data_IF_109609617502
#
_entry.id   IF_109609617502
#
_cell.length_a   1.000
_cell.length_b   1.000
_cell.length_c   1.000
_cell.angle_alpha   90.00
_cell.angle_beta   90.00
_cell.angle_gamma   90.00
#
_symmetry.space_group_name_H-M   'P 1'
#
loop_
_entity.id
_entity.type
_entity.pdbx_description
1 polymer ?
#
# COMPACT_ATOMS: atom_id res chain seq x y z
N UNK A 1 0.53 -16.22 3.85
CA UNK A 1 1.37 -15.47 3.95
C UNK A 1 3.11 -15.29 3.65
N UNK A 2 2.70 -16.36 2.30
CA UNK A 2 3.89 -16.24 1.84
C UNK A 2 4.37 -15.26 0.88
N UNK A 3 3.70 -14.15 0.36
CA UNK A 3 3.95 -13.06 -0.77
C UNK A 3 4.44 -12.04 0.36
N UNK A 4 4.32 -11.82 1.35
CA UNK A 4 4.98 -10.75 1.92
C UNK A 4 6.42 -11.10 2.32
N UNK A 5 6.42 -12.60 2.62
CA UNK A 5 7.80 -12.79 2.70
C UNK A 5 8.81 -13.15 2.17
N UNK A 6 7.99 -13.71 0.71
CA UNK A 6 9.06 -13.76 -0.48
C UNK A 6 9.50 -12.10 -0.68
N UNK A 7 8.53 -11.16 -0.28
CA UNK A 7 8.76 -9.51 -0.80
C UNK A 7 9.73 -9.18 0.03
N UNK A 8 9.72 -9.65 1.20
CA UNK A 8 10.94 -9.37 2.29
C UNK A 8 12.22 -9.68 1.86
N UNK A 9 12.19 -10.56 1.35
CA UNK A 9 13.72 -11.66 0.64
C UNK A 9 14.35 -10.70 -0.16
N UNK A 10 13.05 -10.63 -1.23
CA UNK A 10 13.47 -9.53 -2.62
C UNK A 10 13.60 -8.66 -1.85
N UNK A 11 13.85 -7.80 -1.07
CA UNK A 11 14.39 -6.46 -1.15
C UNK A 11 15.78 -6.82 -0.49
N UNK A 12 16.31 -7.60 0.42
CA UNK A 12 17.00 -8.62 1.22
C UNK A 12 18.46 -8.44 0.30
N UNK A 13 17.73 -9.24 -0.89
CA UNK A 13 18.62 -9.77 -1.81
C UNK A 13 18.71 -8.39 -2.71
N UNK A 14 17.98 -7.31 -3.39
CA UNK A 14 17.96 -7.02 -3.82
C UNK A 14 19.26 -4.93 -3.44
N UNK A 15 18.93 -5.22 -2.23
CA UNK A 15 19.72 -4.18 -1.67
C UNK A 15 21.13 -5.03 -1.42
N UNK A 16 21.38 -6.11 -1.22
CA UNK A 16 22.93 -6.84 -1.07
C UNK A 16 23.55 -6.29 -2.85
N UNK A 17 23.09 -5.86 -3.99
CA UNK A 17 23.26 -5.96 -5.16
C UNK A 17 23.43 -4.63 -5.13
N UNK A 18 23.05 -3.43 -4.19
CA UNK A 18 23.00 -2.15 -4.21
C UNK A 18 21.70 -1.64 -5.43
N UNK A 19 20.66 -2.05 -5.44
CA UNK A 19 19.49 -2.25 -6.17
C UNK A 19 18.24 -1.87 -5.25
N UNK A 20 17.53 -0.79 -5.39
CA UNK A 20 16.26 -0.44 -5.15
C UNK A 20 14.94 -1.37 -5.18
N UNK A 21 14.17 -1.94 -3.94
CA UNK A 21 12.93 -2.52 -4.06
C UNK A 21 12.03 -2.28 -5.26
N UNK A 22 11.82 -3.48 -6.11
CA UNK A 22 10.74 -3.71 -6.93
C UNK A 22 9.34 -3.18 -6.30
N UNK A 23 8.82 -2.38 -6.87
CA UNK A 23 7.65 -1.48 -6.72
C UNK A 23 6.29 -3.08 -6.46
N UNK A 24 5.17 -2.84 -5.52
CA UNK A 24 4.34 -3.24 -5.28
C UNK A 24 3.48 -3.16 -6.54
N UNK A 25 3.20 -4.47 -7.52
CA UNK A 25 1.89 -4.22 -8.78
C UNK A 25 1.17 -5.92 -8.73
N UNK A 26 1.23 -6.41 -7.36
CA UNK A 26 0.02 -7.71 -7.45
C UNK A 26 -0.76 -7.80 -6.46
N UNK A 27 -1.94 -8.52 -6.45
CA UNK A 27 -2.98 -8.10 -5.74
C UNK A 27 -3.03 -8.77 -4.47
N UNK A 28 -2.15 -9.97 -4.89
CA UNK A 28 -1.95 -10.90 -3.58
C UNK A 28 -1.02 -10.49 -2.19
N UNK A 29 -0.07 -10.15 -2.74
CA UNK A 29 0.58 -9.24 -2.01
C UNK A 29 0.43 -7.85 -1.02
N UNK A 30 -0.54 -7.10 -2.19
CA UNK A 30 -0.91 -6.14 -1.52
C UNK A 30 -2.05 -6.09 -0.50
N UNK A 31 -3.03 -7.65 -0.58
CA UNK A 31 -3.74 -8.22 0.20
C UNK A 31 -3.07 -8.40 1.82
N UNK A 32 -2.47 -9.18 1.67
CA UNK A 32 -1.31 -9.18 2.60
C UNK A 32 -1.22 -8.28 3.17
N UNK A 33 -0.20 -7.00 2.61
CA UNK A 33 -0.18 -5.53 3.61
C UNK A 33 -1.20 -4.93 4.13
N UNK A 34 -2.30 -4.91 3.67
CA UNK A 34 -3.34 -4.39 4.36
C UNK A 34 -3.89 -5.03 5.48
N UNK A 35 -3.75 -6.69 5.31
CA UNK A 35 -4.21 -7.49 6.33
C UNK A 35 -3.54 -7.21 7.70
N UNK A 36 -2.26 -6.64 7.18
CA UNK A 36 -1.21 -6.78 8.06
C UNK A 36 -1.57 -4.83 9.25
N UNK A 37 -1.55 -4.30 8.12
CA UNK A 37 -2.06 -2.96 8.25
C UNK A 37 -3.17 -2.79 9.29
N UNK A 38 -4.66 -3.45 9.35
CA UNK A 38 -5.91 -3.54 9.59
C UNK A 38 -4.92 -4.30 11.07
N UNK A 39 -4.77 -5.10 11.20
CA UNK A 39 -4.22 -5.48 12.90
C UNK A 39 -3.06 -5.40 13.23
N UNK A 40 -3.67 -4.26 14.31
CA UNK A 40 -2.80 -3.55 15.22
C UNK A 40 -1.63 -3.85 15.66
N UNK A 41 -1.93 -5.06 16.64
CA UNK A 41 -0.84 -5.97 16.90
C UNK A 41 0.49 -6.83 15.89
N UNK A 42 0.16 -6.63 15.06
CA UNK A 42 1.13 -7.30 13.65
C UNK A 42 2.47 -6.63 14.15
N UNK A 43 3.51 -7.88 13.64
CA UNK A 43 4.65 -7.40 14.14
C UNK A 43 5.02 -6.82 12.67
N UNK A 44 4.54 -6.61 11.84
CA UNK A 44 5.00 -6.41 10.47
C UNK A 44 4.06 -4.94 10.40
N UNK A 45 3.17 -4.49 11.24
CA UNK A 45 2.71 -3.20 10.41
C UNK A 45 3.02 -2.03 10.28
N UNK A 46 4.11 -1.62 10.82
CA UNK A 46 4.55 -0.43 10.90
C UNK A 46 5.52 -0.79 8.68
N UNK A 47 6.04 -1.50 9.11
CA UNK A 47 6.86 -1.80 8.07
C UNK A 47 5.74 -1.83 6.58
N UNK A 48 4.25 -2.78 6.63
CA UNK A 48 3.14 -2.57 6.13
C UNK A 48 2.91 -1.47 5.47
N UNK A 49 3.10 -0.65 6.34
CA UNK A 49 2.35 1.02 6.03
C UNK A 49 2.89 2.10 5.59
N UNK A 50 4.91 1.63 5.83
CA UNK A 50 5.68 2.02 4.48
C UNK A 50 5.55 1.60 2.92
N UNK A 51 5.51 0.54 3.25
CA UNK A 51 5.20 0.04 1.56
C UNK A 51 3.92 -0.06 0.83
N UNK A 52 3.02 -0.13 1.73
CA UNK A 52 1.90 0.66 1.18
C UNK A 52 1.53 2.54 0.95
N UNK A 53 2.30 2.91 1.47
CA UNK A 53 2.58 4.62 0.89
C UNK A 53 3.56 4.77 -0.02
N UNK A 54 4.72 3.90 0.10
CA UNK A 54 5.85 4.18 -0.34
C UNK A 54 6.26 3.36 -1.78
N UNK A 55 5.64 2.04 -1.97
CA UNK A 55 6.12 1.00 -2.60
C UNK A 55 5.16 0.51 -3.53
N UNK A 56 4.12 0.91 -3.71
CA UNK A 56 3.25 0.61 -4.43
C UNK A 56 3.25 1.56 -6.08
N UNK A 57 3.33 0.19 -6.75
CA UNK A 57 3.45 0.85 -8.13
C UNK A 57 1.85 1.43 -8.25
N UNK A 58 1.87 2.87 -9.28
CA UNK A 58 0.78 3.95 -9.54
C UNK A 58 0.34 3.31 -10.90
N UNK A 59 -0.30 3.54 -10.93
CA UNK A 59 -1.83 3.33 -12.33
C UNK A 59 -2.80 2.38 -12.32
N UNK A 60 -2.69 1.62 -13.11
CA UNK A 60 -3.48 0.95 -13.24
C UNK A 60 -3.33 -0.60 -12.57
N UNK A 61 -2.40 -1.30 -12.41
CA UNK A 61 -2.07 -2.50 -12.06
C UNK A 61 -3.28 -2.47 -10.79
N UNK A 62 -3.32 -3.92 -10.11
CA UNK A 62 -4.10 -4.47 -9.62
C UNK A 62 -3.53 -4.20 -8.03
N UNK A 63 -2.50 -3.80 -7.60
CA UNK A 63 -1.94 -3.37 -6.24
C UNK A 63 -2.60 -1.75 -6.02
N UNK A 64 -2.33 -0.84 -7.10
CA UNK A 64 -2.97 0.09 -7.64
C UNK A 64 -4.65 -0.11 -7.32
N UNK A 65 -4.58 -0.97 -7.76
CA UNK A 65 -6.54 -1.03 -7.51
C UNK A 65 -7.15 -0.79 -6.19
N UNK A 66 -6.27 -1.80 -5.41
CA UNK A 66 -6.80 -2.69 -3.89
C UNK A 66 -6.23 -1.20 -3.15
N UNK A 67 -5.22 -0.42 -2.67
CA UNK A 67 -4.52 0.46 -2.67
C UNK A 67 -5.39 1.55 -2.65
N UNK A 68 -6.17 1.82 -3.73
CA UNK A 68 -7.39 3.28 -3.78
C UNK A 68 -8.58 2.78 -3.30
N UNK A 69 -9.33 1.23 -3.11
CA UNK A 69 -10.02 1.10 -2.51
C UNK A 69 -10.01 1.23 -1.19
N UNK A 70 -8.64 0.89 -0.42
CA UNK A 70 -8.30 1.18 0.89
C UNK A 70 -8.41 2.77 1.59
N UNK A 71 -8.14 3.24 0.71
CA UNK A 71 -7.63 4.83 0.58
C UNK A 71 -9.22 5.25 0.85
N UNK A 72 -10.20 5.07 -0.43
CA UNK A 72 -11.78 5.18 -0.30
C UNK A 72 -12.21 4.94 1.37
N UNK A 73 -12.23 3.63 1.73
CA UNK A 73 -12.61 3.39 2.91
C UNK A 73 -12.49 4.30 4.14
N UNK A 74 -10.64 4.10 4.27
CA UNK A 74 -10.63 5.65 5.19
C UNK A 74 -10.89 6.77 5.03
N UNK A 75 -11.37 7.64 3.66
CA UNK A 75 -11.96 8.69 3.83
C UNK A 75 -13.32 8.72 4.06
N UNK A 76 -14.62 7.38 3.64
CA UNK A 76 -15.34 7.28 3.66
C UNK A 76 -16.04 6.96 5.86
N UNK A 77 -15.10 6.50 6.56
CA UNK A 77 -14.47 6.41 7.77
C UNK A 77 -15.33 4.65 8.04
N UNK A 78 -15.56 4.07 7.03
CA UNK A 78 -15.33 2.48 6.95
C UNK A 78 -14.56 1.98 7.54
N UNK A 79 -13.03 2.66 7.74
CA UNK A 79 -12.12 1.77 7.93
C UNK A 79 -10.97 3.14 8.85
N UNK A 80 -10.76 2.57 10.13
CA UNK A 80 -9.83 3.73 9.98
C UNK A 80 -8.15 3.31 10.70
N UNK A 81 -7.17 3.75 10.19
CA UNK A 81 -5.85 4.03 10.41
C UNK A 81 -5.30 4.76 10.97
N UNK A 82 -4.61 5.09 12.14
CA UNK A 82 -4.40 6.03 13.27
C UNK A 82 -3.47 6.72 12.25
N UNK A 83 -2.26 5.86 11.38
CA UNK A 83 -0.73 6.97 10.58
C UNK A 83 -1.69 7.32 9.72
N UNK A 84 -2.95 6.91 9.21
CA UNK A 84 -3.20 7.56 7.68
C UNK A 84 -4.69 8.35 8.15
N UNK A 85 -4.54 9.75 8.18
CA UNK A 85 -5.78 10.60 8.53
C UNK A 85 -6.75 10.62 6.89
N UNK A 86 -7.40 10.65 6.74
CA UNK A 86 -9.03 11.36 6.04
C UNK A 86 -7.79 11.81 5.17
N UNK A 87 -6.98 13.09 5.32
CA UNK A 87 -7.07 13.88 4.85
C UNK A 87 -5.60 13.63 3.52
N UNK A 88 -4.97 12.74 4.36
CA UNK A 88 -3.63 11.91 3.87
C UNK A 88 -3.98 10.86 3.09
N UNK A 89 -5.28 10.15 3.34
CA UNK A 89 -5.98 9.46 2.23
C UNK A 89 -6.59 10.14 1.21
N UNK A 90 -7.37 10.89 1.01
CA UNK A 90 -7.64 12.11 0.39
C UNK A 90 -6.30 12.23 -0.71
N UNK A 91 -5.42 12.47 -0.08
CA UNK A 91 -4.10 13.55 -0.48
C UNK A 91 -3.20 12.38 -1.73
N UNK A 92 -3.53 10.62 -1.10
CA UNK A 92 -2.57 9.60 -1.39
C UNK A 92 -3.37 9.31 -3.17
N UNK A 93 -4.71 9.56 -2.60
CA UNK A 93 -5.76 9.42 -4.03
C UNK A 93 -5.37 10.04 -4.65
N UNK A 94 -5.69 11.00 -4.52
CA UNK A 94 -5.08 12.05 -5.85
C UNK A 94 -3.91 12.19 -6.36
N UNK A 95 -3.25 11.85 -5.96
CA UNK A 95 -1.89 11.40 -6.43
C UNK A 95 -1.50 10.21 -7.26
N UNK A 96 -2.44 9.03 -7.01
CA UNK A 96 -2.31 7.66 -7.53
C UNK A 96 -2.35 7.77 -8.92
N UNK A 97 -3.52 8.57 -9.88
CA UNK A 97 -3.67 8.32 -11.20
C UNK A 97 -3.80 9.89 -11.78
N UNK A 98 -2.92 10.43 -10.82
CA UNK A 98 -3.34 12.21 -11.23
C UNK A 98 -4.50 12.62 -11.45
N UNK A 99 -4.88 13.51 -12.53
CA UNK A 99 -6.02 13.94 -13.17
C UNK A 99 -7.42 13.19 -12.66
N UNK A 100 -7.32 11.98 -13.14
CA UNK A 100 -8.48 10.45 -13.14
C UNK A 100 -9.06 10.55 -11.70
N UNK A 101 -8.33 10.26 -10.91
CA UNK A 101 -8.16 10.24 -9.57
C UNK A 101 -9.45 11.32 -8.56
N UNK A 102 -9.07 12.85 -9.28
CA UNK A 102 -10.00 13.54 -8.67
C UNK A 102 -11.71 13.23 -8.68
N UNK A 103 -11.53 12.85 -9.93
CA UNK A 103 -12.96 12.13 -10.19
C UNK A 103 -13.54 11.25 -9.52
N UNK A 104 -13.39 10.34 -8.52
CA UNK A 104 -13.73 9.81 -7.57
C UNK A 104 -14.34 10.30 -6.33
N UNK A 105 -14.13 11.72 -6.38
CA UNK A 105 -14.57 12.33 -5.29
C UNK A 105 -15.19 13.26 -5.66
#
# INVERSE_FOLDING_TARGET
MNNYNNYQNQILERESKGLNPLPIDEADLMSDIIEQIKNEGHEHRQDSLNFFIYNVLPGTTSAAALKADFLKEIILGTQVVKEISKDFAFEQLSHMKGGPSIKVL
#
